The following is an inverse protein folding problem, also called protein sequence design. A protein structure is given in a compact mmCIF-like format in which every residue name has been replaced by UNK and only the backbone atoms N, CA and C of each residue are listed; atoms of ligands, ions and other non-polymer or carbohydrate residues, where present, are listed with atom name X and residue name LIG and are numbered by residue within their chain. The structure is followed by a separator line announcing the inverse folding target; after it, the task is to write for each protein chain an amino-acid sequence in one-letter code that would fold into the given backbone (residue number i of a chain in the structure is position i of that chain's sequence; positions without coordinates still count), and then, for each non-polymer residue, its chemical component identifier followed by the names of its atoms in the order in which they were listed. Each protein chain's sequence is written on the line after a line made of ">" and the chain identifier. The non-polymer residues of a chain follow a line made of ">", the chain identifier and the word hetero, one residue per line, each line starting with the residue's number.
data_IF_613456360181
#
_entry.id   IF_613456360181
#
_cell.length_a   1.000
_cell.length_b   1.000
_cell.length_c   1.000
_cell.angle_alpha   90.00
_cell.angle_beta   90.00
_cell.angle_gamma   90.00
#
_symmetry.space_group_name_H-M   'P 1'
#
loop_
_entity.id
_entity.type
_entity.pdbx_description
1 polymer ?
#
# COMPACT_ATOMS: atom_id res chain seq x y z
N UNK A 1 -5.15 1.15 30.97
CA UNK A 1 -4.70 0.13 29.38
C UNK A 1 -5.80 -1.35 29.45
N UNK A 2 -6.47 -1.79 28.63
CA UNK A 2 -6.90 -3.01 28.53
C UNK A 2 -5.90 -3.83 28.43
N UNK A 3 -6.20 -5.07 28.92
CA UNK A 3 -4.79 -5.82 28.82
C UNK A 3 -4.24 -6.44 27.16
N UNK A 4 -5.23 -6.63 26.83
CA UNK A 4 -4.42 -6.60 25.37
C UNK A 4 -3.58 -5.52 24.75
N UNK A 5 -3.51 -4.17 25.02
CA UNK A 5 -3.13 -3.26 24.58
C UNK A 5 -1.41 -2.91 25.22
N UNK A 6 -1.28 -3.71 26.38
CA UNK A 6 -0.31 -3.84 26.84
C UNK A 6 1.15 -4.51 26.38
N UNK A 7 0.79 -5.64 25.15
CA UNK A 7 1.57 -6.13 24.55
C UNK A 7 1.98 -5.70 23.69
N UNK A 8 1.63 -4.26 23.11
CA UNK A 8 1.66 -3.88 21.89
C UNK A 8 3.15 -3.05 21.77
N UNK A 9 3.90 -3.78 20.56
CA UNK A 9 5.27 -3.46 20.42
C UNK A 9 5.80 -2.98 19.43
N UNK A 10 4.65 -3.24 18.37
CA UNK A 10 4.77 -2.68 16.74
C UNK A 10 3.69 -1.77 16.04
N UNK A 11 4.33 -0.92 15.58
CA UNK A 11 2.99 -0.15 15.25
C UNK A 11 2.93 -0.07 13.53
N UNK A 12 1.88 -0.49 12.99
CA UNK A 12 2.01 -0.98 11.65
C UNK A 12 0.78 0.72 11.27
N UNK A 13 1.13 1.31 10.03
CA UNK A 13 0.06 2.31 9.27
C UNK A 13 -0.09 2.42 8.02
N UNK A 14 -0.91 1.52 7.55
CA UNK A 14 -1.29 2.37 6.28
C UNK A 14 -0.89 3.88 5.95
N UNK A 15 -0.48 4.44 4.67
CA UNK A 15 0.29 5.87 4.40
C UNK A 15 -1.04 6.45 3.84
N UNK A 16 -2.22 6.68 3.11
CA UNK A 16 -2.86 7.45 2.17
C UNK A 16 -4.18 7.53 2.65
N UNK A 17 -4.85 8.59 3.30
CA UNK A 17 -6.21 8.36 4.17
C UNK A 17 -5.87 7.71 5.66
N UNK A 18 -4.72 7.19 5.88
CA UNK A 18 -4.47 6.91 7.79
C UNK A 18 -3.57 7.70 7.40
N UNK A 19 -2.46 8.04 7.44
CA UNK A 19 -1.00 8.16 8.29
C UNK A 19 -0.55 9.84 7.88
N UNK A 20 -1.13 9.91 6.88
CA UNK A 20 -1.00 11.06 5.98
C UNK A 20 -2.32 12.13 5.95
N UNK A 21 -2.03 13.48 6.40
CA UNK A 21 -3.52 14.13 6.14
C UNK A 21 -3.95 14.48 5.18
N UNK A 22 -5.20 14.98 4.47
CA UNK A 22 -5.69 14.99 3.39
C UNK A 22 -5.39 16.25 2.10
N UNK A 23 -3.94 16.65 3.35
CA UNK A 23 -2.90 17.65 1.90
C UNK A 23 -1.40 16.57 1.42
N UNK A 24 -2.00 15.53 1.76
CA UNK A 24 -0.88 14.02 1.59
C UNK A 24 0.48 14.51 2.36
N UNK A 25 0.56 15.09 3.46
CA UNK A 25 1.87 15.15 4.52
C UNK A 25 1.47 14.75 5.97
N UNK A 26 2.47 14.25 6.12
CA UNK A 26 2.32 14.39 7.57
C UNK A 26 2.59 14.84 8.82
N UNK A 27 1.64 15.20 9.84
CA UNK A 27 1.66 16.50 10.26
C UNK A 27 2.44 16.52 11.49
N UNK A 28 3.31 17.30 11.75
CA UNK A 28 4.01 17.85 12.82
C UNK A 28 3.82 17.00 14.12
N UNK A 29 2.47 16.72 14.53
CA UNK A 29 2.14 16.36 15.71
C UNK A 29 2.01 14.83 15.59
N UNK A 30 2.03 14.43 14.14
CA UNK A 30 2.14 12.64 14.24
C UNK A 30 3.60 12.69 14.20
N UNK A 31 4.54 13.55 13.85
CA UNK A 31 6.07 13.15 13.78
C UNK A 31 6.79 13.33 14.88
N UNK A 32 6.30 14.02 16.02
CA UNK A 32 6.52 14.00 17.33
C UNK A 32 5.77 12.78 17.88
N UNK A 33 4.67 11.96 17.59
CA UNK A 33 4.51 11.21 18.07
C UNK A 33 5.41 9.67 17.55
N UNK A 34 5.45 9.57 16.63
CA UNK A 34 6.76 8.67 16.10
C UNK A 34 7.88 8.56 16.42
N UNK A 35 8.27 9.53 16.79
CA UNK A 35 9.71 10.38 17.18
C UNK A 35 9.76 9.65 18.51
N UNK A 36 8.55 9.67 19.84
CA UNK A 36 8.59 9.35 20.85
C UNK A 36 8.44 7.86 21.02
N UNK A 37 7.78 7.32 20.19
CA UNK A 37 7.26 5.72 19.92
C UNK A 37 9.06 4.82 19.20
N UNK A 38 9.67 5.68 18.67
CA UNK A 38 10.94 5.12 18.35
C UNK A 38 11.87 5.28 19.62
N UNK A 39 11.72 6.57 20.71
CA UNK A 39 12.73 6.96 21.82
C UNK A 39 11.88 5.13 22.47
N UNK A 40 10.80 5.01 22.81
CA UNK A 40 10.48 3.79 23.55
C UNK A 40 10.82 2.67 22.92
N UNK A 41 11.05 2.22 21.92
CA UNK A 41 11.77 1.04 21.08
C UNK A 41 10.59 0.56 20.41
N UNK A 42 9.57 1.02 20.40
CA UNK A 42 8.78 0.65 19.56
C UNK A 42 9.44 0.56 17.66
N UNK A 43 8.75 -1.31 17.19
CA UNK A 43 9.10 -1.01 16.08
C UNK A 43 7.90 -0.51 14.96
N UNK A 44 8.60 0.58 13.94
CA UNK A 44 7.26 0.90 13.41
C UNK A 44 7.58 0.48 11.48
N UNK A 45 5.96 0.23 11.35
CA UNK A 45 5.95 -0.40 9.71
C UNK A 45 5.23 0.69 9.13
N UNK A 46 5.41 1.06 7.91
CA UNK A 46 4.43 1.60 6.98
C UNK A 46 4.09 0.90 5.93
N UNK A 47 2.56 0.87 5.52
CA UNK A 47 2.60 -0.38 4.76
C UNK A 47 1.10 0.24 3.68
N UNK A 48 2.15 0.73 2.19
CA UNK A 48 1.46 0.72 1.11
C UNK A 48 1.26 0.83 -0.09
N UNK A 49 0.56 1.06 -0.67
CA UNK A 49 -0.08 0.57 -2.28
C UNK A 49 1.04 1.62 -3.49
N UNK A 50 1.48 2.47 -2.78
CA UNK A 50 2.56 3.71 -3.57
C UNK A 50 3.50 2.30 -3.72
N UNK A 51 4.85 2.99 -4.76
CA UNK A 51 5.81 2.49 -5.06
C UNK A 51 7.00 2.85 -4.25
N UNK A 52 8.10 2.40 -3.92
CA UNK A 52 9.27 2.58 -2.63
C UNK A 52 9.67 4.07 -3.17
N UNK A 53 10.21 4.43 -4.51
CA UNK A 53 10.19 5.60 -4.73
C UNK A 53 9.73 6.94 -4.58
N UNK A 54 8.15 7.06 -4.43
CA UNK A 54 7.42 7.67 -3.60
C UNK A 54 7.29 7.70 -1.99
N UNK A 55 6.74 6.58 -1.87
CA UNK A 55 6.41 6.67 -0.41
C UNK A 55 7.89 6.58 0.71
N UNK A 56 9.17 6.28 0.23
CA UNK A 56 10.60 7.10 0.72
C UNK A 56 10.70 8.15 0.83
N UNK A 57 10.33 8.77 -0.18
CA UNK A 57 9.87 10.63 -0.21
C UNK A 57 9.29 11.35 1.14
N UNK A 58 8.25 10.44 1.51
CA UNK A 58 7.17 10.82 2.53
C UNK A 58 7.39 10.85 3.66
N UNK A 59 8.15 9.04 3.71
CA UNK A 59 8.50 8.71 4.91
C UNK A 59 9.80 9.31 5.61
N UNK A 60 10.56 9.59 4.83
CA UNK A 60 11.83 9.83 4.99
C UNK A 60 11.43 11.72 6.19
N UNK A 61 10.21 11.80 5.75
CA UNK A 61 10.07 13.21 7.22
C UNK A 61 9.52 13.02 7.99
N UNK A 62 9.68 11.61 8.31
CA UNK A 62 8.89 11.16 9.64
C UNK A 62 10.69 11.57 10.63
N UNK A 63 11.61 11.28 9.80
CA UNK A 63 13.00 11.98 10.61
C UNK A 63 13.12 10.40 11.58
N UNK A 64 12.35 9.32 11.28
CA UNK A 64 12.80 7.70 12.55
C UNK A 64 12.67 7.02 11.24
N UNK A 65 13.81 5.78 11.67
CA UNK A 65 13.78 4.81 11.20
C UNK A 65 12.78 3.84 11.37
N UNK A 66 12.29 3.68 9.95
CA UNK A 66 11.05 2.91 9.79
C UNK A 66 10.99 1.59 8.49
N UNK A 67 10.43 0.22 8.59
CA UNK A 67 10.53 -0.54 7.49
C UNK A 67 9.20 -0.17 6.53
N UNK A 68 9.63 -0.05 5.41
CA UNK A 68 8.22 -0.17 4.47
C UNK A 68 8.19 -0.99 3.34
N UNK A 69 7.05 -1.05 3.65
CA UNK A 69 6.00 -1.83 2.58
C UNK A 69 5.33 -1.26 1.82
N UNK A 70 5.92 -1.32 0.67
CA UNK A 70 5.20 -0.54 -0.81
C UNK A 70 4.54 -1.79 -1.56
N UNK A 71 4.07 -1.03 -2.32
CA UNK A 71 3.33 -2.07 -3.84
C UNK A 71 2.84 -2.42 -3.36
N UNK A 72 1.60 -2.29 -1.86
CA UNK A 72 1.07 -3.75 -1.31
C UNK A 72 1.24 -4.60 -0.96
N UNK A 73 3.17 -4.54 -0.37
CA UNK A 73 3.18 -5.87 -0.12
C UNK A 73 4.34 -6.48 -1.12
N UNK A 74 4.47 -6.65 -2.41
CA UNK A 74 5.67 -7.09 -3.05
C UNK A 74 6.85 -6.40 -3.13
N UNK A 75 7.16 -5.37 -1.93
CA UNK A 75 8.43 -4.43 -1.42
C UNK A 75 8.74 -4.41 -0.26
N UNK A 76 9.95 -5.00 0.59
CA UNK A 76 9.98 -4.58 1.37
C UNK A 76 11.38 -3.84 1.66
N UNK A 77 11.51 -2.91 2.21
CA UNK A 77 12.64 -1.89 3.04
C UNK A 77 12.79 -1.91 3.86
N UNK A 78 14.38 -1.93 4.28
CA UNK A 78 14.86 -1.55 6.01
C UNK A 78 14.57 -0.17 6.37
N UNK A 79 14.41 -0.11 7.62
CA UNK A 79 15.10 1.21 7.88
C UNK A 79 16.26 2.45 7.39
N UNK A 80 17.34 1.33 7.17
CA UNK A 80 18.69 1.57 6.59
C UNK A 80 18.40 1.94 4.53
N UNK A 81 17.21 1.88 4.28
CA UNK A 81 16.84 1.96 3.02
C UNK A 81 17.23 0.89 1.91
N UNK A 82 17.40 -0.21 2.04
CA UNK A 82 17.96 -1.52 2.15
C UNK A 82 16.84 -2.30 1.07
N UNK A 83 16.74 -3.01 0.23
CA UNK A 83 15.47 -3.90 -0.18
C UNK A 83 15.61 -5.30 0.52
N UNK A 84 14.83 -6.15 1.43
CA UNK A 84 14.87 -6.90 2.35
C UNK A 84 13.79 -7.89 1.18
N UNK A 85 13.43 -7.73 0.53
CA UNK A 85 12.53 -8.43 0.18
C UNK A 85 11.72 -7.67 -1.72
N UNK A 86 11.95 -8.48 -2.75
CA UNK A 86 11.28 -7.78 -3.61
C UNK A 86 10.16 -8.97 -4.53
N UNK A 87 8.84 -9.25 -4.80
CA UNK A 87 8.35 -10.25 -4.83
C UNK A 87 7.52 -9.38 -6.56
N UNK A 88 7.84 -10.12 -7.65
CA UNK A 88 7.47 -9.67 -9.19
C UNK A 88 6.29 -10.67 -9.69
N UNK A 89 5.56 -10.25 -10.33
CA UNK A 89 5.02 -11.26 -11.36
C UNK A 89 5.53 -11.81 -12.05
N UNK A 90 5.53 -13.15 -12.19
CA UNK A 90 6.50 -13.75 -13.27
C UNK A 90 6.41 -13.13 -14.83
N UNK A 91 7.20 -13.53 -15.55
CA UNK A 91 7.01 -12.93 -17.35
C UNK A 91 6.01 -14.01 -17.69
N UNK A 92 6.07 -15.25 -17.48
CA UNK A 92 4.73 -16.45 -18.20
C UNK A 92 3.63 -15.88 -17.39
N UNK A 93 3.44 -15.41 -16.53
CA UNK A 93 2.16 -14.57 -16.08
C UNK A 93 1.60 -13.91 -16.80
N UNK A 94 2.55 -12.62 -16.59
CA UNK A 94 2.37 -11.38 -17.56
C UNK A 94 1.99 -11.58 -18.92
N UNK A 95 2.44 -12.33 -19.50
CA UNK A 95 2.61 -12.65 -20.98
C UNK A 95 1.03 -13.22 -20.81
N UNK A 96 0.76 -14.69 -20.44
CA UNK A 96 -0.91 -14.95 -20.64
C UNK A 96 -1.42 -14.20 -19.93
N UNK A 97 -1.47 -13.16 -19.32
CA UNK A 97 -2.79 -12.06 -19.26
C UNK A 97 -2.93 -10.93 -20.26
N UNK A 98 -1.52 -10.65 -21.00
CA UNK A 98 -1.20 -10.03 -22.07
C UNK A 98 -1.84 -10.35 -23.22
N UNK A 99 -2.20 -12.24 -23.25
CA UNK A 99 -2.41 -12.91 -24.63
C UNK A 99 -3.95 -12.65 -24.73
N UNK A 100 -4.70 -11.60 -24.84
CA UNK A 100 -6.00 -11.10 -24.71
C UNK A 100 -6.06 -10.17 -25.74
N UNK A 101 -7.36 -10.04 -26.46
CA UNK A 101 -7.40 -9.22 -27.40
C UNK A 101 -7.54 -7.44 -26.42
N UNK A 102 -6.64 -6.80 -26.98
CA UNK A 102 -6.97 -5.54 -25.94
C UNK A 102 -6.88 -4.17 -27.04
N UNK A 103 -8.08 -3.70 -26.66
CA UNK A 103 -8.51 -2.47 -27.47
C UNK A 103 -7.53 -1.49 -27.58
N UNK A 104 -6.99 -0.68 -28.73
CA UNK A 104 -5.59 -0.12 -29.19
C UNK A 104 -6.06 1.43 -28.09
N UNK A 105 -6.94 2.03 -27.94
CA UNK A 105 -7.65 2.79 -27.04
C UNK A 105 -6.66 2.95 -25.78
N UNK A 106 -6.30 1.10 -24.98
CA UNK A 106 -6.55 1.16 -23.22
C UNK A 106 -4.92 1.26 -23.22
N UNK A 107 -4.34 1.83 -22.74
CA UNK A 107 -2.71 2.39 -22.05
C UNK A 107 -2.57 1.19 -20.92
N UNK A 108 -1.30 0.60 -21.33
CA UNK A 108 -1.12 -1.03 -20.89
C UNK A 108 0.28 -0.56 -20.06
N UNK A 109 0.56 -0.61 -19.68
CA UNK A 109 2.00 -0.43 -17.73
C UNK A 109 2.07 -1.43 -17.56
N UNK A 110 3.50 -2.14 -17.66
CA UNK A 110 4.36 -2.97 -17.10
C UNK A 110 5.22 -2.03 -16.26
N UNK A 111 4.68 -1.98 -14.47
CA UNK A 111 5.66 -1.54 -13.52
C UNK A 111 6.25 -2.23 -13.11
N UNK A 112 7.89 -1.42 -13.46
CA UNK A 112 9.18 -2.13 -13.07
C UNK A 112 9.58 -1.13 -12.11
N UNK A 113 10.79 -1.54 -11.52
CA UNK A 113 11.22 -0.79 -10.21
C UNK A 113 11.59 1.25 -11.04
N UNK A 114 12.25 1.20 -12.04
CA UNK A 114 13.07 2.44 -12.42
C UNK A 114 12.14 2.33 -13.86
N UNK A 115 11.60 1.72 -14.50
CA UNK A 115 10.83 2.30 -15.59
C UNK A 115 9.55 1.61 -16.06
N UNK A 116 8.54 2.85 -16.20
CA UNK A 116 7.34 2.26 -16.75
C UNK A 116 7.32 1.87 -18.33
N UNK A 117 7.43 0.71 -18.31
CA UNK A 117 7.24 0.00 -19.82
C UNK A 117 5.77 -0.23 -20.23
N UNK A 118 5.45 0.88 -21.58
CA UNK A 118 3.88 1.22 -21.97
C UNK A 118 3.87 0.70 -23.62
N UNK A 119 2.90 0.42 -23.76
CA UNK A 119 2.44 0.58 -25.43
C UNK A 119 2.04 1.82 -26.02
N UNK A 120 2.22 2.85 -25.44
CA UNK A 120 1.92 4.55 -25.66
C UNK A 120 1.88 5.29 -24.50
N UNK A 121 2.34 6.42 -24.90
CA UNK A 121 2.83 7.64 -24.16
C UNK A 121 1.40 8.26 -23.44
N UNK A 122 1.10 8.74 -22.09
CA UNK A 122 -0.25 9.22 -22.23
C UNK A 122 0.37 10.82 -21.22
N UNK A 123 0.01 11.38 -21.56
CA UNK A 123 0.30 12.73 -21.04
C UNK A 123 -0.06 13.14 -19.77
N UNK A 124 -1.39 12.38 -19.42
CA UNK A 124 -2.44 12.28 -18.08
C UNK A 124 -1.81 10.94 -17.44
N UNK A 125 -1.42 10.27 -17.74
CA UNK A 125 -1.11 9.16 -16.98
C UNK A 125 0.46 9.95 -16.70
N UNK A 126 1.13 10.21 -17.20
CA UNK A 126 2.55 10.96 -16.80
C UNK A 126 2.27 12.16 -16.17
N UNK A 127 1.29 12.75 -16.21
CA UNK A 127 1.24 13.89 -15.57
C UNK A 127 1.09 13.69 -14.16
N UNK A 128 0.77 12.59 -13.57
CA UNK A 128 0.35 11.69 -12.18
C UNK A 128 1.97 11.69 -11.59
N UNK A 129 2.44 12.10 -12.48
CA UNK A 129 3.99 11.78 -11.50
C UNK A 129 4.87 13.48 -11.59
N UNK A 130 3.96 13.99 -10.73
CA UNK A 130 4.71 15.38 -10.11
C UNK A 130 6.02 15.54 -10.86
N UNK A 131 7.24 14.80 -10.55
CA UNK A 131 7.96 14.53 -11.05
C UNK A 131 8.25 13.14 -11.62
N UNK A 132 8.92 13.19 -12.81
CA UNK A 132 9.51 11.53 -13.44
C UNK A 132 10.04 10.74 -12.79
N UNK A 133 9.55 10.21 -11.72
CA UNK A 133 10.71 9.22 -10.90
C UNK A 133 10.55 7.61 -11.83
N UNK A 134 9.63 7.95 -12.53
CA UNK A 134 9.81 6.51 -13.22
C UNK A 134 9.43 7.25 -14.88
N UNK A 135 10.74 6.50 -15.43
CA UNK A 135 10.47 6.79 -16.68
C UNK A 135 10.17 6.16 -17.71
N UNK A 136 9.17 6.40 -18.58
CA UNK A 136 8.16 6.13 -19.60
C UNK A 136 9.12 5.28 -20.66
N UNK A 137 8.57 4.31 -20.92
CA UNK A 137 9.79 3.91 -21.95
C UNK A 137 8.36 3.15 -22.81
N UNK A 138 8.67 3.30 -23.87
CA UNK A 138 7.93 2.77 -25.15
C UNK A 138 8.29 1.73 -25.55
N UNK A 139 7.09 0.32 -25.82
CA UNK A 139 7.84 -1.08 -25.75
C UNK A 139 6.69 -1.63 -26.79
N UNK A 140 7.35 -2.55 -27.72
CA UNK A 140 6.47 -3.78 -28.62
C UNK A 140 6.29 -4.45 -27.57
N UNK A 141 5.29 -4.66 -26.97
CA UNK A 141 4.42 -5.92 -26.27
C UNK A 141 4.90 -7.45 -26.94
N UNK A 142 4.75 -7.43 -28.70
CA UNK A 142 4.87 -8.72 -29.46
C UNK A 142 6.11 -9.05 -29.29
N UNK A 143 6.93 -8.03 -29.11
CA UNK A 143 8.87 -8.50 -29.41
C UNK A 143 10.00 -8.70 -27.78
N UNK A 144 8.91 -7.98 -26.55
CA UNK A 144 9.29 -7.81 -25.73
C UNK A 144 9.49 -9.32 -25.28
N UNK A 145 11.15 -9.48 -24.67
CA UNK A 145 11.03 -11.04 -23.83
C UNK A 145 10.71 -10.95 -22.41
N UNK A 146 11.38 -9.65 -21.69
CA UNK A 146 10.96 -9.63 -20.18
C UNK A 146 9.85 -8.81 -19.83
N UNK A 147 8.66 -9.67 -19.26
CA UNK A 147 7.54 -9.06 -18.84
C UNK A 147 7.38 -8.80 -17.26
N UNK A 148 8.48 -9.46 -16.40
CA UNK A 148 8.92 -9.32 -15.38
C UNK A 148 8.23 -7.88 -14.43
N UNK A 149 7.35 -7.73 -13.50
CA UNK A 149 6.90 -6.53 -13.32
C UNK A 149 6.33 -6.55 -11.71
N UNK A 150 6.63 -5.56 -11.32
CA UNK A 150 5.74 -4.74 -9.83
C UNK A 150 4.28 -5.41 -9.75
N UNK A 151 3.45 -4.89 -10.65
CA UNK A 151 2.46 -4.80 -11.33
C UNK A 151 2.26 -4.58 -12.75
N UNK A 152 0.87 -5.01 -12.97
CA UNK A 152 0.40 -4.56 -14.43
C UNK A 152 -0.69 -3.86 -14.37
N UNK A 153 -0.84 -2.57 -14.75
CA UNK A 153 -1.95 -1.10 -14.91
C UNK A 153 -2.57 -1.08 -16.31
N UNK A 154 -3.52 -0.81 -16.21
CA UNK A 154 -4.54 -0.74 -17.64
C UNK A 154 -5.27 0.84 -17.03
N UNK A 155 -4.80 1.77 -18.21
CA UNK A 155 -5.90 2.86 -18.31
C UNK A 155 -6.30 3.41 -18.92
N UNK A 156 -7.86 3.54 -19.05
CA UNK A 156 -8.75 4.12 -20.19
C UNK A 156 -9.95 5.12 -19.38
N UNK A 157 -10.22 5.94 -20.05
CA UNK A 157 -11.76 6.54 -19.52
C UNK A 157 -13.01 6.20 -19.66
N UNK A 158 -13.46 5.30 -20.15
CA UNK A 158 -14.29 4.31 -20.20
C UNK A 158 -14.00 3.08 -19.38
N UNK A 159 -14.64 2.90 -18.30
CA UNK A 159 -14.62 1.71 -17.53
C UNK A 159 -15.16 0.77 -18.06
N UNK A 160 -16.23 0.95 -19.00
CA UNK A 160 -16.88 -0.85 -18.90
C UNK A 160 -15.27 -1.26 -19.76
N UNK A 161 -14.36 -0.67 -20.63
CA UNK A 161 -14.11 -1.01 -21.46
C UNK A 161 -12.82 -1.93 -20.31
N UNK A 162 -12.48 -1.34 -19.60
CA UNK A 162 -11.54 -2.27 -18.55
C UNK A 162 -12.55 -3.55 -17.99
N UNK A 163 -13.41 -3.05 -17.72
CA UNK A 163 -14.35 -4.39 -17.06
C UNK A 163 -14.34 -5.28 -17.88
N UNK A 164 -14.73 -5.50 -19.26
CA UNK A 164 -14.10 -6.33 -20.19
C UNK A 164 -13.00 -6.88 -20.16
N UNK A 165 -11.93 -5.82 -20.52
CA UNK A 165 -10.67 -6.29 -20.64
C UNK A 165 -10.21 -7.13 -19.33
N UNK A 166 -10.81 -6.97 -17.99
CA UNK A 166 -10.57 -7.39 -16.49
C UNK A 166 -10.78 -8.58 -16.96
N UNK A 167 -12.14 -9.30 -17.54
CA UNK A 167 -12.81 -9.99 -16.90
C UNK A 167 -12.08 -11.17 -18.24
N UNK A 168 -11.87 -10.94 -19.49
CA UNK A 168 -11.05 -12.03 -20.32
C UNK A 168 -9.60 -11.88 -20.10
N UNK A 169 -9.02 -11.37 -19.06
CA UNK A 169 -7.33 -11.93 -18.48
C UNK A 169 -7.89 -12.49 -17.50
N UNK A 170 -9.16 -12.27 -16.46
CA UNK A 170 -9.07 -13.56 -15.36
C UNK A 170 -10.00 -14.90 -16.11
N UNK A 171 -10.14 -14.84 -17.30
CA UNK A 171 -10.86 -16.33 -17.98
C UNK A 171 -8.99 -16.84 -18.03
N UNK A 172 -8.28 -16.22 -18.47
CA UNK A 172 -6.95 -16.99 -18.75
C UNK A 172 -5.97 -17.03 -17.78
N UNK A 173 -6.09 -15.97 -16.68
CA UNK A 173 -4.91 -16.05 -15.60
C UNK A 173 -6.02 -15.84 -14.06
N UNK A 174 -6.86 -16.68 -13.80
CA UNK A 174 -7.48 -15.82 -12.94
C UNK A 174 -6.94 -16.38 -11.19
N UNK A 175 -5.83 -17.92 -11.63
CA UNK A 175 -5.66 -18.28 -10.42
C UNK A 175 -4.41 -17.83 -9.88
N UNK A 176 -3.30 -16.72 -10.31
CA UNK A 176 -2.39 -16.60 -9.75
C UNK A 176 -2.43 -14.73 -10.13
N UNK A 177 -3.30 -14.12 -10.04
CA UNK A 177 -3.34 -12.85 -10.01
C UNK A 177 -4.69 -12.32 -8.94
N UNK A 178 -3.99 -10.90 -8.37
CA UNK A 178 -5.45 -10.62 -8.00
C UNK A 178 -5.76 -8.82 -8.38
N UNK A 179 -6.63 -8.42 -8.51
CA UNK A 179 -7.01 -7.18 -9.13
C UNK A 179 -8.03 -6.43 -8.49
N UNK A 180 -7.08 -4.99 -8.85
CA UNK A 180 -8.30 -3.67 -8.02
C UNK A 180 -8.69 -2.85 -9.34
N UNK A 181 -9.38 -1.65 -9.07
CA UNK A 181 -9.44 -0.38 -9.48
C UNK A 181 -9.50 0.52 -8.61
N UNK A 182 -8.15 0.82 -8.54
CA UNK A 182 -7.98 2.09 -7.40
C UNK A 182 -8.68 3.79 -8.02
N UNK A 183 -8.38 3.97 -9.50
CA UNK A 183 -9.77 4.48 -10.01
C UNK A 183 -10.78 3.72 -10.77
N UNK A 184 -12.53 4.19 -11.56
CA UNK A 184 -12.71 3.88 -12.24
C UNK A 184 -12.12 3.91 -13.68
N UNK A 185 -11.40 4.71 -13.54
CA UNK A 185 -10.47 4.58 -15.27
C UNK A 185 -8.70 3.70 -15.16
N UNK A 186 -8.76 3.06 -13.77
CA UNK A 186 -7.27 2.53 -13.53
C UNK A 186 -7.35 1.35 -13.12
N UNK A 187 -7.50 0.17 -13.78
CA UNK A 187 -7.05 -1.38 -13.42
C UNK A 187 -6.16 -1.73 -13.39
N UNK A 188 -5.89 -2.66 -11.79
CA UNK A 188 -4.59 -2.85 -11.62
C UNK A 188 -4.69 -4.61 -11.27
N UNK A 189 -3.90 -5.03 -11.94
CA UNK A 189 -2.62 -6.72 -11.38
C UNK A 189 -1.80 -6.77 -10.81
N UNK A 190 -1.98 -7.25 -9.74
CA UNK A 190 -1.03 -7.78 -8.79
C UNK A 190 -0.39 -9.34 -9.03
N UNK A 191 0.26 -9.69 -8.40
CA UNK A 191 0.35 -11.55 -7.90
C UNK A 191 -0.74 -11.46 -6.64
N UNK A 192 -1.17 -12.27 -6.99
CA UNK A 192 -1.76 -13.14 -5.88
C UNK A 192 -1.49 -13.00 -4.26
N UNK A 193 -0.13 -13.62 -3.93
CA UNK A 193 0.52 -13.80 -3.23
C UNK A 193 0.61 -12.52 -2.18
N UNK A 194 0.89 -11.39 -2.85
CA UNK A 194 1.35 -10.05 -2.98
C UNK A 194 0.13 -8.88 -2.10
N UNK A 195 0.42 -9.33 -0.94
CA UNK A 195 -0.69 -8.77 0.58
C UNK A 195 0.28 -8.16 1.42
N UNK A 196 -0.24 -6.88 2.17
CA UNK A 196 0.07 -5.92 3.24
C UNK A 196 0.84 -7.17 4.44
N UNK A 197 -0.33 -7.76 5.13
CA UNK A 197 0.02 -8.33 5.92
C UNK A 197 0.74 -9.68 5.81
N UNK A 198 1.00 -10.30 5.12
CA UNK A 198 2.38 -11.47 4.60
C UNK A 198 3.26 -10.65 4.59
N UNK A 199 3.46 -9.34 4.13
CA UNK A 199 4.66 -8.89 4.08
C UNK A 199 5.25 -8.16 5.42
N UNK A 200 4.04 -7.80 6.01
CA UNK A 200 4.36 -7.19 7.54
C UNK A 200 4.55 -8.46 8.22
N UNK A 201 4.39 -9.52 8.22
CA UNK A 201 4.61 -10.55 9.13
C UNK A 201 6.08 -11.19 8.97
N UNK A 202 6.58 -10.79 7.21
CA UNK A 202 8.13 -11.10 7.38
C UNK A 202 8.89 -10.31 8.27
N UNK A 203 8.22 -9.05 8.28
CA UNK A 203 9.04 -7.84 8.94
C UNK A 203 9.06 -8.15 10.23
N UNK A 204 8.15 -8.75 11.18
CA UNK A 204 7.90 -8.90 11.86
C UNK A 204 8.94 -10.23 12.57
N UNK A 205 8.69 -11.25 11.93
CA UNK A 205 9.80 -12.47 11.81
C UNK A 205 10.88 -12.14 12.16
N UNK A 206 11.68 -11.44 11.45
CA UNK A 206 12.73 -10.78 11.14
C UNK A 206 13.00 -10.09 12.40
N UNK A 207 12.37 -8.98 13.00
CA UNK A 207 12.57 -8.61 14.41
C UNK A 207 12.21 -9.38 15.65
N UNK A 208 12.04 -10.80 15.54
CA UNK A 208 11.42 -11.25 16.40
C UNK A 208 9.90 -11.12 17.10
N UNK A 209 9.40 -10.26 16.69
CA UNK A 209 7.89 -10.23 17.09
C UNK A 209 7.01 -10.80 15.79
N UNK A 210 5.14 -11.18 16.48
CA UNK A 210 4.46 -11.40 16.41
C UNK A 210 3.27 -10.41 15.77
N UNK A 211 2.00 -10.96 14.89
CA UNK A 211 0.73 -9.68 14.33
C UNK A 211 0.63 -9.51 15.72
N UNK A 212 0.45 -10.43 16.80
CA UNK A 212 -0.97 -10.13 17.63
C UNK A 212 0.09 -9.19 18.42
N UNK A 213 1.55 -8.65 18.45
CA UNK A 213 2.19 -7.96 18.89
C UNK A 213 1.83 -6.09 18.51
N UNK A 214 1.08 -5.85 17.10
CA UNK A 214 1.19 -5.33 16.60
C UNK A 214 -0.30 -4.68 16.50
N UNK A 215 -0.21 -3.36 16.31
CA UNK A 215 -1.40 -2.16 16.29
C UNK A 215 -1.34 -2.35 14.73
N UNK A 216 -2.32 -1.97 14.12
CA UNK A 216 -2.29 -1.87 12.41
C UNK A 216 -3.55 -0.23 12.48
N UNK A 217 -3.30 0.25 11.46
CA UNK A 217 -4.31 1.36 10.96
C UNK A 217 -4.41 1.44 9.45
N UNK A 218 -5.72 1.77 8.69
CA UNK A 218 -5.77 1.61 7.82
C UNK A 218 -7.16 2.70 7.37
N UNK A 219 -7.61 2.60 6.09
CA UNK A 219 -8.65 2.75 5.58
C UNK A 219 -9.00 2.09 4.34
N UNK A 220 -8.43 1.80 3.78
CA UNK A 220 -8.71 0.62 2.32
C UNK A 220 -8.98 -0.54 2.53
N UNK A 221 -9.10 -1.17 1.60
CA UNK A 221 -9.51 -2.81 1.45
C UNK A 221 -8.51 -3.91 1.18
N UNK A 222 -7.18 -2.96 0.77
CA UNK A 222 -6.21 -3.67 1.00
C UNK A 222 -5.16 -3.40 2.18
N UNK A 223 -6.03 -3.08 3.09
CA UNK A 223 -5.75 -2.83 4.41
C UNK A 223 -6.93 -4.38 5.51
N UNK A 224 -7.67 -5.14 4.31
CA UNK A 224 -8.58 -5.79 5.51
C UNK A 224 -7.55 -7.02 6.20
N UNK A 225 -6.89 -7.44 5.53
CA UNK A 225 -5.85 -8.88 6.07
C UNK A 225 -5.11 -7.96 7.32
N UNK A 226 -4.61 -6.92 6.85
CA UNK A 226 -3.26 -6.55 8.20
C UNK A 226 -4.63 -5.86 9.13
N UNK A 227 -5.91 -5.51 9.23
CA UNK A 227 -6.44 -4.95 10.41
C UNK A 227 -7.18 -5.97 10.96
N UNK A 228 -7.09 -7.47 10.11
CA UNK A 228 -8.28 -8.58 10.52
C UNK A 228 -6.80 -9.26 11.74
N UNK A 229 -5.87 -9.58 11.03
CA UNK A 229 -5.04 -10.58 11.69
C UNK A 229 -3.79 -9.34 12.87
N UNK A 230 -3.93 -8.07 12.77
CA UNK A 230 -3.17 -7.62 13.84
C UNK A 230 -3.57 -8.32 15.20
N UNK A 231 -2.62 -7.75 16.52
CA UNK A 231 -3.67 -7.88 17.77
C UNK A 231 -4.36 -6.96 18.32
N UNK A 232 -4.40 -5.43 17.17
CA UNK A 232 -5.53 -4.52 17.47
C UNK A 232 -5.58 -3.77 16.21
N UNK A 233 -6.42 -4.22 15.49
CA UNK A 233 -6.60 -3.08 14.06
C UNK A 233 -7.72 -1.96 14.58
N UNK A 234 -7.48 -1.11 13.42
CA UNK A 234 -8.18 0.47 13.85
C UNK A 234 -8.91 0.97 12.21
N UNK A 235 -9.64 0.85 12.28
CA UNK A 235 -10.32 1.45 11.40
C UNK A 235 -10.63 3.26 10.92
N UNK A 236 -9.82 3.59 10.33
CA UNK A 236 -10.12 4.94 10.17
C UNK A 236 -11.56 5.41 9.72
N UNK A 237 -11.45 6.96 10.49
CA UNK A 237 -12.90 7.20 10.27
C UNK A 237 -13.47 7.67 8.91
N UNK A 238 -12.54 8.15 8.30
CA UNK A 238 -13.04 8.39 6.40
C UNK A 238 -12.66 7.15 5.59
N UNK A 239 -12.54 5.88 6.57
CA UNK A 239 -12.89 4.57 5.55
C UNK A 239 -13.84 4.70 5.39
N UNK A 240 -14.27 3.85 3.85
CA UNK A 240 -15.11 3.68 3.13
C UNK A 240 -16.79 2.68 4.22
N UNK A 241 -17.75 3.30 4.18
CA UNK A 241 -19.00 2.10 5.24
C UNK A 241 -18.55 0.87 4.75
N UNK A 242 -18.59 0.12 3.92
CA UNK A 242 -18.62 -0.74 3.41
C UNK A 242 -17.24 -2.04 4.11
N UNK A 243 -15.74 -0.98 4.25
CA UNK A 243 -14.68 -1.70 4.70
C UNK A 243 -15.32 -1.91 6.05
N UNK A 244 -16.16 -1.03 6.98
CA UNK A 244 -16.57 -1.00 8.47
C UNK A 244 -17.20 -1.94 8.39
N UNK A 245 -17.93 -2.75 7.47
CA UNK A 245 -18.91 -3.50 7.10
C UNK A 245 -18.61 -4.78 7.47
N UNK A 246 -17.26 -4.49 7.00
CA UNK A 246 -16.11 -5.78 6.71
C UNK A 246 -15.78 -6.36 7.80
N UNK A 247 -15.53 -5.24 8.60
CA UNK A 247 -14.71 -5.41 9.90
C UNK A 247 -15.21 -4.82 10.93
N UNK A 248 -16.54 -5.51 11.02
CA UNK A 248 -17.51 -5.10 12.03
C UNK A 248 -17.35 -4.98 13.70
N UNK A 249 -16.37 -5.96 13.87
CA UNK A 249 -15.80 -5.97 15.25
C UNK A 249 -14.66 -5.02 15.53
N UNK A 250 -14.06 -4.11 14.71
CA UNK A 250 -13.18 -3.55 14.50
C UNK A 250 -13.22 -2.23 15.24
N UNK A 251 -12.50 -1.43 15.92
CA UNK A 251 -12.63 0.08 16.18
C UNK A 251 -12.22 0.94 15.50
N UNK A 252 -13.41 1.97 15.27
CA UNK A 252 -13.13 2.88 14.42
C UNK A 252 -13.06 4.45 15.04
N UNK A 253 -11.66 4.97 14.29
CA UNK A 253 -10.76 6.27 15.13
C UNK A 253 -11.50 7.08 14.27
N UNK A 254 -10.63 8.31 15.02
CA UNK A 254 -10.91 9.33 13.92
C UNK A 254 -10.33 9.42 12.41
N UNK A 255 -10.52 10.44 12.04
CA UNK A 255 -10.42 10.78 10.71
C UNK A 255 -8.56 10.83 10.73
N UNK A 256 -8.26 11.16 9.18
CA UNK A 256 -6.69 11.48 9.10
C UNK A 256 -6.59 12.74 8.92
N UNK A 257 -7.86 13.59 8.65
CA UNK A 257 -7.75 14.94 9.12
C UNK A 257 -8.18 15.64 10.32
N UNK A 258 -7.83 15.19 11.49
CA UNK A 258 -7.89 14.77 12.96
C UNK A 258 -6.65 14.42 13.59
N UNK A 259 -5.77 14.12 12.54
CA UNK A 259 -4.39 12.89 13.17
C UNK A 259 -5.44 11.73 13.62
N UNK A 260 -5.93 11.18 13.80
CA UNK A 260 -6.64 10.09 14.15
C UNK A 260 -6.02 9.20 14.76
N UNK A 261 -4.67 8.70 14.06
CA UNK A 261 -3.67 7.58 14.10
C UNK A 261 -2.75 8.45 15.86
N UNK A 262 -1.96 9.66 14.86
CA UNK A 262 -1.19 9.93 15.96
C UNK A 262 -2.22 10.02 17.57
N UNK A 263 -3.32 10.36 17.09
CA UNK A 263 -4.74 10.77 18.89
C UNK A 263 -4.64 9.35 18.92
N UNK A 264 -4.47 8.40 18.95
CA UNK A 264 -5.16 7.18 19.11
C UNK A 264 -3.84 6.75 20.13
N UNK A 265 -2.70 6.44 19.21
CA UNK A 265 -1.35 6.24 20.07
C UNK A 265 -1.02 6.99 21.19
N UNK A 266 -1.00 8.25 21.08
CA UNK A 266 -0.28 9.31 22.28
C UNK A 266 -1.56 8.74 23.53
N UNK A 267 -2.79 8.81 23.41
CA UNK A 267 -3.85 8.34 24.34
C UNK A 267 -3.89 6.56 24.95
N UNK A 268 -3.68 6.38 23.71
CA UNK A 268 -4.32 4.39 24.35
C UNK A 268 -2.88 3.81 24.18
N UNK A 269 -1.51 4.22 23.58
CA UNK A 269 -0.34 3.55 23.85
C UNK A 269 0.20 4.11 24.53
N UNK A 270 0.55 5.16 24.54
CA UNK A 270 1.75 6.50 25.52
C UNK A 270 0.77 6.29 26.81
N UNK A 271 -0.01 6.73 26.71
CA UNK A 271 -0.88 6.99 27.91
C UNK A 271 -0.85 8.63 28.49
N UNK A 272 -0.66 9.69 27.19
CA UNK A 272 -0.85 11.25 27.28
C UNK A 272 -2.16 11.23 27.59
N UNK A 273 -2.20 12.26 28.72
CA UNK A 273 -3.86 12.70 28.98
C UNK A 273 -3.51 13.87 28.39
N UNK A 274 -4.40 14.11 27.27
CA UNK A 274 -4.77 15.62 26.21
C UNK A 274 -5.38 16.42 27.35
N UNK A 275 -4.31 17.34 27.40
CA UNK A 275 -5.07 18.71 27.73
C UNK A 275 -5.77 19.39 27.18
N UNK A 276 -7.35 18.97 27.47
CA UNK A 276 -8.84 19.96 26.28
C UNK A 276 -7.65 21.06 26.27
N UNK A 277 -7.39 21.52 25.15
CA UNK A 277 -6.94 23.39 24.30
C UNK A 277 -8.34 23.47 23.53
#
# INVERSE_FOLDING_TARGET
>A
MTSKLKNIKVIVSDLDGTLLNPQHRISEYTKSIFQELHNQGYLLVVATGRHHLDAMAIIDTLEVPVYLVSSNGARIHSPEKEELFAFNLNSDVVKTALNVEIDPEITVVLFKENTWQTNKLSEKLNAFQAELKYVPELVDYKTLEDFGAIKIFFAHDNHEKLVVLKDAILANSSSELHHAFSLPTCLEFMDKSVDKAVSIAKVLEKEGFTLEEAVSFGDGFNDVQMLSSTGKGLIMGNAPDLLKETLPNLEVIKTNAEDGVAKYIASRILDKEFAAS
#
